data_IF_503591182204
#
_entry.id   IF_503591182204
#
_cell.length_a   1.000
_cell.length_b   1.000
_cell.length_c   1.000
_cell.angle_alpha   90.00
_cell.angle_beta   90.00
_cell.angle_gamma   90.00
#
_symmetry.space_group_name_H-M   'P 1'
#
loop_
_entity.id
_entity.type
_entity.pdbx_description
1 polymer ?
#
# COMPACT_ATOMS: atom_id res chain seq x y z
N UNK A 1 -13.88 -4.20 7.57
CA UNK A 1 -12.41 -3.94 6.95
C UNK A 1 -12.08 -2.05 7.34
N UNK A 2 -11.03 -2.08 6.82
CA UNK A 2 -10.52 -0.35 6.41
C UNK A 2 -9.64 -0.79 4.98
N UNK A 3 -9.49 0.10 4.59
CA UNK A 3 -9.06 0.49 3.47
C UNK A 3 -7.74 1.58 3.72
N UNK A 4 -6.43 1.38 3.38
CA UNK A 4 -5.31 1.96 3.88
C UNK A 4 -4.33 2.64 2.63
N UNK A 5 -3.61 3.34 2.48
CA UNK A 5 -2.82 3.56 1.61
C UNK A 5 -1.36 3.77 2.45
N UNK A 6 -0.85 3.26 1.21
CA UNK A 6 0.83 2.46 1.79
C UNK A 6 1.33 3.48 0.77
N UNK A 7 2.47 4.08 1.15
CA UNK A 7 3.35 4.73 0.28
C UNK A 7 4.66 4.46 0.71
N UNK A 8 5.88 4.53 -0.13
CA UNK A 8 6.98 3.54 0.52
C UNK A 8 8.06 4.12 -0.15
N UNK A 9 9.23 4.36 -0.38
CA UNK A 9 10.80 4.84 -0.96
C UNK A 9 11.46 4.07 -0.58
N UNK A 10 12.01 3.10 -1.25
CA UNK A 10 13.15 2.10 -1.65
C UNK A 10 14.53 2.96 -2.08
N UNK A 11 15.35 1.88 -0.98
CA UNK A 11 16.78 3.24 -1.39
C UNK A 11 17.83 1.55 -1.17
N UNK A 12 18.89 1.69 -1.51
CA UNK A 12 20.07 0.75 -2.31
C UNK A 12 19.63 -0.61 -2.67
N UNK A 13 19.24 -1.57 -2.10
CA UNK A 13 19.12 -2.52 -3.55
C UNK A 13 17.61 -2.85 -3.91
N UNK A 14 16.86 -2.20 -3.19
CA UNK A 14 15.49 -2.17 -3.53
C UNK A 14 14.70 -2.70 -4.52
N UNK A 15 14.22 -3.96 -3.47
CA UNK A 15 13.62 -5.69 -3.40
C UNK A 15 12.26 -4.96 -3.35
N UNK A 16 11.89 -4.71 -4.38
CA UNK A 16 10.56 -4.73 -4.97
C UNK A 16 9.89 -5.79 -5.26
N UNK A 17 9.84 -7.17 -5.60
CA UNK A 17 9.61 -8.27 -5.58
C UNK A 17 9.21 -8.91 -3.51
N UNK A 18 9.64 -8.86 -3.17
CA UNK A 18 9.03 -8.72 -1.78
C UNK A 18 8.71 -8.11 -1.28
N UNK A 19 8.42 -6.92 -1.16
CA UNK A 19 7.74 -5.83 -0.91
C UNK A 19 6.41 -5.93 -1.73
N UNK A 20 5.87 -6.35 -2.68
CA UNK A 20 4.77 -6.41 -3.87
C UNK A 20 4.06 -7.98 -3.45
N UNK A 21 5.45 -9.08 -2.91
CA UNK A 21 4.54 -10.19 -2.67
C UNK A 21 3.72 -10.02 -0.93
N UNK A 22 4.52 -9.39 -0.35
CA UNK A 22 3.86 -9.25 1.04
C UNK A 22 2.81 -7.84 0.90
N UNK A 23 2.22 -7.24 0.00
CA UNK A 23 1.15 -6.11 -0.72
C UNK A 23 0.34 -7.16 -0.54
N UNK A 24 0.57 -7.93 -1.93
CA UNK A 24 -0.32 -8.75 -2.68
C UNK A 24 -0.81 -9.87 -1.40
N UNK A 25 -0.70 -10.21 -0.51
CA UNK A 25 -0.67 -11.25 0.43
C UNK A 25 -2.21 -10.69 1.32
N UNK A 26 -2.29 -9.29 1.18
CA UNK A 26 -3.11 -9.14 2.19
C UNK A 26 -5.09 -9.28 0.70
N UNK A 27 -6.27 -9.40 1.31
CA UNK A 27 -7.67 -10.32 1.05
C UNK A 27 -7.60 -9.15 -0.21
N UNK A 28 -7.31 -8.04 -0.45
CA UNK A 28 -8.07 -6.54 -1.13
C UNK A 28 -6.86 -5.80 -1.01
N UNK A 29 -6.27 -5.98 -2.76
CA UNK A 29 -5.17 -4.58 -2.46
C UNK A 29 -5.47 -3.64 -4.08
N UNK A 30 -4.45 -2.92 -4.29
CA UNK A 30 -4.52 -2.20 -5.89
C UNK A 30 -3.57 -1.24 -5.78
N UNK A 31 -2.17 -1.66 -6.73
CA UNK A 31 -1.21 -1.09 -7.21
C UNK A 31 -1.74 0.26 -7.73
N UNK A 32 -1.64 1.70 -7.42
CA UNK A 32 -2.09 3.03 -7.40
C UNK A 32 -1.16 3.93 -8.57
N UNK A 33 0.18 3.73 -8.16
CA UNK A 33 1.55 3.97 -8.54
C UNK A 33 2.24 3.45 -8.42
N UNK A 34 3.50 3.53 -9.27
CA UNK A 34 4.89 2.88 -8.71
C UNK A 34 5.43 2.93 -7.20
N UNK A 35 4.56 3.49 -6.77
CA UNK A 35 5.06 3.75 -5.21
C UNK A 35 4.31 4.10 -4.12
N UNK A 36 2.94 3.50 -4.70
CA UNK A 36 1.83 3.81 -3.78
C UNK A 36 0.71 2.60 -3.90
N UNK A 37 0.36 1.98 -2.90
CA UNK A 37 -0.42 1.12 -2.81
C UNK A 37 -1.93 1.15 -2.27
N UNK A 38 -2.98 0.56 -2.22
CA UNK A 38 -3.47 0.53 -1.26
C UNK A 38 -4.26 -0.91 -1.03
N UNK A 39 -5.10 -0.67 0.15
CA UNK A 39 -4.64 -2.44 0.74
C UNK A 39 -6.54 -2.22 1.88
N UNK A 40 -7.16 -3.40 1.98
CA UNK A 40 -8.25 -3.51 3.05
C UNK A 40 -7.99 -4.42 3.85
N UNK A 41 -7.85 -4.34 5.07
CA UNK A 41 -8.01 -5.67 5.90
C UNK A 41 -8.54 -4.93 7.17
N UNK A 42 -8.67 -5.85 8.38
CA UNK A 42 -8.93 -5.91 9.68
C UNK A 42 -7.46 -4.96 10.90
N UNK A 43 -6.51 -4.58 10.03
CA UNK A 43 -5.47 -4.84 10.69
C UNK A 43 -5.28 -3.00 11.07
N UNK A 44 -4.85 -2.43 11.91
CA UNK A 44 -4.68 -1.39 12.35
C UNK A 44 -3.07 -0.98 10.81
N UNK A 45 -3.03 0.75 11.12
CA UNK A 45 -1.99 0.95 9.93
C UNK A 45 -0.63 0.78 10.33
N UNK A 46 -0.29 1.08 12.13
CA UNK A 46 1.06 -0.11 12.71
C UNK A 46 1.29 -0.85 12.24
N UNK A 47 0.03 -1.94 12.29
CA UNK A 47 0.39 -3.88 11.88
C UNK A 47 0.72 -3.56 10.71
N UNK A 48 0.01 -2.78 9.13
CA UNK A 48 -0.07 -2.30 8.48
C UNK A 48 1.61 -2.56 7.98
N UNK A 49 1.81 -1.24 8.47
CA UNK A 49 3.67 -0.64 8.90
C UNK A 49 4.32 -2.51 8.92
N UNK A 50 4.07 -2.06 10.17
CA UNK A 50 5.17 -3.24 10.72
C UNK A 50 5.32 -4.93 10.75
N UNK A 51 4.44 -5.04 9.82
CA UNK A 51 4.50 -6.44 9.15
C UNK A 51 5.49 -6.00 7.67
N UNK A 52 5.03 -5.01 6.73
CA UNK A 52 5.81 -4.31 5.52
C UNK A 52 7.30 -4.20 5.62
N UNK A 53 7.48 -3.76 7.14
CA UNK A 53 8.87 -3.50 7.41
C UNK A 53 9.87 -4.45 7.68
N UNK A 54 9.20 -5.96 7.53
CA UNK A 54 9.75 -7.50 7.72
C UNK A 54 10.31 -7.41 6.70
N UNK A 55 10.04 -6.83 5.62
CA UNK A 55 10.76 -7.01 4.23
C UNK A 55 11.11 -6.02 3.22
N UNK A 56 11.16 -4.90 3.97
CA UNK A 56 12.39 -3.63 2.93
C UNK A 56 13.63 -3.58 4.56
N UNK A 57 14.76 -2.68 3.64
CA UNK A 57 15.40 -2.24 4.42
C UNK A 57 15.65 -1.40 5.44
N UNK A 58 16.08 -1.33 6.02
CA UNK A 58 16.22 -0.33 7.56
C UNK A 58 16.27 1.34 7.08
N UNK A 59 16.98 1.27 5.68
CA UNK A 59 17.06 2.88 5.36
C UNK A 59 15.82 3.68 4.34
N UNK A 60 15.33 2.51 4.13
CA UNK A 60 13.89 2.52 3.52
C UNK A 60 12.79 3.38 4.30
N UNK A 61 12.06 3.86 3.34
CA UNK A 61 11.18 4.89 3.90
C UNK A 61 9.28 4.59 3.56
N UNK A 62 8.11 4.24 4.74
CA UNK A 62 7.07 4.02 4.41
C UNK A 62 6.14 4.52 5.32
N UNK A 63 5.07 5.29 4.09
CA UNK A 63 3.93 5.64 5.24
C UNK A 63 2.77 4.91 4.91
N UNK A 64 1.67 4.68 6.06
CA UNK A 64 0.44 4.57 5.81
C UNK A 64 -0.11 5.00 7.12
N UNK A 65 -1.44 5.16 6.05
CA UNK A 65 -2.49 6.01 6.24
C UNK A 65 -3.85 5.66 6.51
N UNK A 66 -4.69 5.47 6.69
CA UNK A 66 -6.27 5.21 6.80
C UNK A 66 -6.57 6.10 5.78
N UNK A 67 -7.53 5.39 4.87
CA UNK A 67 -8.26 6.35 3.22
C UNK A 67 -9.55 6.83 3.83
N UNK A 68 -9.55 7.99 3.49
CA UNK A 68 -11.16 8.31 3.97
C UNK A 68 -11.35 9.82 3.25
N UNK A 69 -12.48 9.78 3.78
CA UNK A 69 -13.47 11.46 3.25
C UNK A 69 -13.31 11.58 1.52
N UNK A 70 -12.08 11.93 1.39
CA UNK A 70 -12.31 12.55 -0.13
C UNK A 70 -11.03 12.17 -0.84
N UNK A 71 -10.87 11.48 -2.28
CA UNK A 71 -10.08 10.92 -3.18
C UNK A 71 -10.33 11.16 -4.49
N UNK A 72 -9.46 11.70 -5.15
CA UNK A 72 -9.06 12.00 -6.44
C UNK A 72 -7.89 11.52 -6.82
N UNK A 73 -7.88 10.73 -8.50
CA UNK A 73 -7.03 10.48 -8.99
C UNK A 73 -7.32 10.26 -10.54
N UNK A 74 -6.07 10.03 -11.40
CA UNK A 74 -6.35 9.96 -12.64
C UNK A 74 -4.93 9.30 -13.26
N UNK A 75 -5.08 8.38 -14.16
CA UNK A 75 -4.55 7.96 -15.25
C UNK A 75 -3.78 6.53 -14.11
N UNK A 76 -4.33 6.20 -12.93
CA UNK A 76 -3.82 5.09 -12.33
C UNK A 76 -3.35 3.99 -12.88
N UNK A 77 -2.73 3.10 -12.31
CA UNK A 77 -2.15 1.51 -12.43
C UNK A 77 -3.21 1.12 -12.60
N UNK A 78 -4.01 0.72 -11.24
CA UNK A 78 -5.41 -0.30 -10.69
C UNK A 78 -6.09 0.10 -12.00
N UNK A 79 -6.98 -0.16 -11.47
CA UNK A 79 -8.26 -0.01 -12.66
C UNK A 79 -9.09 0.73 -11.48
N UNK A 80 -9.98 1.95 -12.15
CA UNK A 80 -10.84 2.80 -11.48
C UNK A 80 -11.87 2.53 -10.78
N UNK A 81 -12.21 1.62 -10.93
CA UNK A 81 -13.33 0.31 -10.28
C UNK A 81 -13.11 0.05 -8.87
N UNK A 82 -12.05 -0.65 -9.15
CA UNK A 82 -11.26 -0.61 -7.24
C UNK A 82 -11.29 0.34 -6.13
N UNK A 83 -10.88 1.63 -6.86
CA UNK A 83 -10.51 3.03 -6.03
C UNK A 83 -12.11 3.22 -5.45
N UNK A 84 -12.92 3.18 -6.53
CA UNK A 84 -14.50 3.93 -6.52
C UNK A 84 -15.40 2.65 -5.10
N UNK A 85 -14.90 1.77 -4.96
CA UNK A 85 -15.40 0.78 -3.94
C UNK A 85 -14.78 0.52 -2.81
N UNK A 86 -13.35 0.71 -2.53
CA UNK A 86 -12.80 0.42 -1.43
C UNK A 86 -11.83 2.05 -0.95
N UNK A 87 -11.83 2.99 -1.39
CA UNK A 87 -11.11 4.02 -0.93
C UNK A 87 -12.26 4.60 0.42
#
# INVERSE_FOLDING_TARGET
>A
MKCYIISYDLRGNRDYDSLYRAIKSYPKWAHITESTWAIVTEKTAAQVRDELCRVIDRDDRMFVVRSGAEAAWRNVICRNEWLKENL
#
